data_IF_277297929885
#
_entry.id   IF_277297929885
#
_cell.length_a   1.000
_cell.length_b   1.000
_cell.length_c   1.000
_cell.angle_alpha   90.00
_cell.angle_beta   90.00
_cell.angle_gamma   90.00
#
_symmetry.space_group_name_H-M   'P 1'
#
loop_
_entity.id
_entity.type
_entity.pdbx_description
1 polymer ?
#
# COMPACT_ATOMS: atom_id res chain seq x y z
N UNK A 1 -17.30 18.62 21.74
CA UNK A 1 -15.58 18.95 22.44
C UNK A 1 -15.04 17.53 22.79
N UNK A 2 -15.27 17.36 23.27
CA UNK A 2 -14.66 15.94 23.31
C UNK A 2 -13.15 15.33 22.18
N UNK A 3 -14.06 15.17 21.24
CA UNK A 3 -13.35 14.39 19.91
C UNK A 3 -11.66 15.68 19.92
N UNK A 4 -12.04 16.59 19.74
CA UNK A 4 -10.80 17.29 19.27
C UNK A 4 -9.76 17.43 20.17
N UNK A 5 -10.17 17.00 21.43
CA UNK A 5 -8.98 16.83 22.52
C UNK A 5 -8.35 15.56 22.28
N UNK A 6 -8.94 14.36 21.72
CA UNK A 6 -8.27 13.40 21.43
C UNK A 6 -7.79 12.98 20.36
N UNK A 7 -7.58 13.97 19.20
CA UNK A 7 -7.11 14.15 18.19
C UNK A 7 -5.74 14.63 18.29
N UNK A 8 -5.69 15.99 19.14
CA UNK A 8 -4.82 16.27 19.50
C UNK A 8 -3.58 15.83 20.15
N UNK A 9 -4.01 14.84 21.05
CA UNK A 9 -2.80 13.92 21.91
C UNK A 9 -2.87 13.20 20.98
N UNK A 10 -3.26 11.98 20.00
CA UNK A 10 -2.68 11.34 19.35
C UNK A 10 -1.43 11.65 18.44
N UNK A 11 -2.15 13.07 18.00
CA UNK A 11 -0.72 13.41 17.12
C UNK A 11 0.30 13.88 17.78
N UNK A 12 0.72 14.14 18.89
CA UNK A 12 1.16 14.74 19.98
C UNK A 12 2.63 13.42 20.45
N UNK A 13 1.39 12.50 20.52
CA UNK A 13 2.36 11.00 20.68
C UNK A 13 2.70 10.33 19.38
N UNK A 14 2.39 10.82 18.60
CA UNK A 14 2.65 10.43 16.50
C UNK A 14 4.31 11.45 16.76
N UNK A 15 4.14 12.79 17.53
CA UNK A 15 5.53 13.28 17.21
C UNK A 15 6.68 12.40 17.12
N UNK A 16 7.15 11.51 17.99
CA UNK A 16 8.34 11.03 18.41
C UNK A 16 8.35 9.75 17.07
N UNK A 17 7.57 9.41 16.60
CA UNK A 17 7.57 8.55 15.52
C UNK A 17 7.75 9.09 14.21
N UNK A 18 7.43 10.22 14.06
CA UNK A 18 7.50 10.95 13.18
C UNK A 18 9.55 11.98 12.92
N UNK A 19 9.71 12.26 14.00
CA UNK A 19 10.61 12.78 13.88
C UNK A 19 11.68 11.62 13.86
N UNK A 20 11.50 10.28 14.19
CA UNK A 20 12.63 9.48 13.95
C UNK A 20 12.43 8.97 12.54
N UNK A 21 11.45 9.26 11.96
CA UNK A 21 11.59 8.64 10.55
C UNK A 21 11.49 9.92 9.23
N UNK A 22 11.96 10.73 9.84
CA UNK A 22 12.12 12.09 9.30
C UNK A 22 12.98 11.88 8.10
N UNK A 23 12.93 12.47 6.68
CA UNK A 23 13.68 12.35 5.84
C UNK A 23 14.20 10.83 5.64
N UNK A 24 13.71 10.14 6.19
CA UNK A 24 14.01 8.31 6.08
C UNK A 24 12.99 7.92 5.01
N UNK A 25 13.92 6.62 4.39
CA UNK A 25 13.33 5.93 2.67
C UNK A 25 12.58 5.12 3.85
N UNK A 26 11.48 4.43 3.46
CA UNK A 26 10.55 3.60 3.55
C UNK A 26 9.95 2.78 2.72
N UNK A 27 10.21 1.51 2.33
CA UNK A 27 9.52 0.37 1.31
C UNK A 27 8.46 -0.07 1.67
N UNK A 28 7.26 0.46 1.15
CA UNK A 28 6.01 -0.21 1.36
C UNK A 28 5.58 -1.45 0.32
N UNK A 29 4.96 -2.76 1.12
CA UNK A 29 4.72 -3.46 -0.08
C UNK A 29 3.31 -3.30 0.00
N UNK A 30 2.53 -2.66 -1.32
CA UNK A 30 1.07 -2.74 -1.25
C UNK A 30 0.70 -3.62 -2.50
N UNK A 31 -0.14 -4.94 -1.44
CA UNK A 31 -0.46 -5.95 -2.32
C UNK A 31 -1.92 -6.93 -1.77
N UNK A 32 -2.26 -7.59 -2.40
CA UNK A 32 -3.32 -8.60 -2.30
C UNK A 32 -5.07 -7.83 -1.70
N UNK A 33 -5.82 -8.32 -0.87
CA UNK A 33 -6.94 -7.91 -0.71
C UNK A 33 -7.38 -6.52 -0.85
N UNK A 34 -5.76 -5.62 -0.30
CA UNK A 34 -5.81 -4.16 -0.38
C UNK A 34 -6.65 -3.53 -1.68
N UNK A 35 -6.17 -4.00 -2.62
CA UNK A 35 -5.55 -3.42 -4.51
C UNK A 35 -7.26 -4.08 -4.72
N UNK A 36 -8.16 -4.95 -4.30
CA UNK A 36 -9.58 -5.07 -4.56
C UNK A 36 -10.54 -4.32 -4.32
N UNK A 37 -10.19 -4.13 -2.82
CA UNK A 37 -11.30 -2.64 -2.29
C UNK A 37 -11.17 -1.29 -2.58
N UNK A 38 -12.13 -0.51 -3.17
CA UNK A 38 -11.98 0.78 -4.15
C UNK A 38 -11.31 2.10 -2.40
N UNK A 39 -12.55 1.52 -1.53
CA UNK A 39 -11.68 2.41 -0.28
C UNK A 39 -10.69 2.22 0.21
N UNK A 40 -10.01 0.86 -0.06
CA UNK A 40 -8.84 0.76 0.59
C UNK A 40 -7.39 1.08 -0.15
N UNK A 41 -8.00 1.26 -1.31
CA UNK A 41 -7.27 2.10 -2.69
C UNK A 41 -7.11 4.09 -2.05
N UNK A 42 -8.36 3.88 -1.91
CA UNK A 42 -8.44 5.65 -1.34
C UNK A 42 -7.90 6.13 -0.20
N UNK A 43 -7.87 4.87 0.86
CA UNK A 43 -7.44 5.08 2.23
C UNK A 43 -6.09 4.91 2.32
N UNK A 44 -5.36 3.74 1.30
CA UNK A 44 -3.74 3.86 1.19
C UNK A 44 -2.92 4.90 0.53
N UNK A 45 -3.66 5.40 -0.19
CA UNK A 45 -3.61 6.82 -1.14
C UNK A 45 -2.70 7.71 -0.31
N UNK A 46 -4.20 8.33 0.70
CA UNK A 46 -4.32 9.29 1.96
C UNK A 46 -3.31 8.97 2.92
N UNK A 47 -3.02 8.10 2.95
CA UNK A 47 -1.75 7.51 4.13
C UNK A 47 0.18 7.65 3.87
N UNK A 48 0.23 7.62 2.23
CA UNK A 48 0.72 7.97 1.85
C UNK A 48 1.09 8.96 1.35
N UNK A 49 0.21 10.21 1.56
CA UNK A 49 -0.01 11.11 0.88
C UNK A 49 0.59 12.01 2.33
N UNK A 50 0.05 11.80 3.33
CA UNK A 50 0.18 12.14 5.19
C UNK A 50 1.84 11.36 5.17
N UNK A 51 2.33 10.37 4.87
CA UNK A 51 3.67 10.26 5.04
C UNK A 51 4.65 10.81 4.31
N UNK A 52 4.29 11.14 2.82
CA UNK A 52 5.03 12.70 2.38
C UNK A 52 5.12 13.93 2.72
N UNK A 53 3.93 14.28 3.61
CA UNK A 53 3.51 15.27 4.19
C UNK A 53 4.39 15.58 5.38
N UNK A 54 4.58 14.38 6.40
CA UNK A 54 5.35 14.70 7.10
C UNK A 54 7.09 14.55 7.06
N UNK A 55 7.15 14.45 6.38
CA UNK A 55 8.94 14.38 5.49
C UNK A 55 9.32 12.82 5.21
N UNK A 56 8.43 12.14 5.37
CA UNK A 56 8.84 10.57 5.21
C UNK A 56 8.63 10.38 3.73
N UNK A 57 10.10 9.39 2.87
CA UNK A 57 9.94 9.57 1.70
C UNK A 57 9.51 7.88 1.58
N UNK A 58 8.18 7.21 1.22
CA UNK A 58 7.71 6.46 0.71
C UNK A 58 8.03 5.87 -0.44
N UNK A 59 8.67 4.43 -0.63
CA UNK A 59 8.80 3.75 -1.85
C UNK A 59 7.73 2.71 -1.85
N UNK A 60 6.68 2.62 -2.97
CA UNK A 60 5.81 1.72 -2.91
C UNK A 60 6.39 0.53 -3.96
N UNK A 61 6.08 -0.79 -3.17
CA UNK A 61 6.47 -2.23 -4.18
C UNK A 61 5.06 -2.66 -4.34
N UNK A 62 4.48 -2.70 -5.36
CA UNK A 62 3.31 -3.59 -5.95
C UNK A 62 3.10 -4.45 -6.35
N UNK A 63 2.34 -5.75 -6.29
CA UNK A 63 1.60 -6.80 -6.96
C UNK A 63 0.92 -6.54 -7.92
N UNK A 64 0.64 -7.26 -8.89
CA UNK A 64 -0.46 -7.34 -10.16
C UNK A 64 -1.38 -8.51 -10.11
N UNK A 65 -0.98 -9.53 -9.67
CA UNK A 65 -1.27 -11.02 -9.79
C UNK A 65 -2.95 -11.63 -10.43
N UNK A 66 -3.63 -10.79 -9.69
CA UNK A 66 -5.32 -10.89 -9.60
C UNK A 66 -5.36 -10.37 -11.08
N UNK A 67 -5.34 -9.22 -11.47
CA UNK A 67 -5.52 -8.31 -12.45
C UNK A 67 -4.51 -9.05 -14.41
N UNK A 68 -3.63 -9.82 -13.92
CA UNK A 68 -2.94 -10.45 -14.54
C UNK A 68 -3.36 -11.89 -15.18
N UNK A 69 -3.93 -12.54 -14.12
CA UNK A 69 -5.09 -13.74 -14.12
C UNK A 69 -6.34 -13.53 -14.85
N UNK A 70 -6.89 -12.69 -14.67
CA UNK A 70 -8.16 -11.79 -15.03
C UNK A 70 -8.23 -11.80 -16.42
N UNK A 71 -6.69 -11.25 -17.33
CA UNK A 71 -6.77 -10.68 -18.28
C UNK A 71 -6.37 -11.90 -19.38
N UNK A 72 -5.51 -12.87 -18.68
CA UNK A 72 -5.14 -13.74 -19.00
C UNK A 72 -6.12 -14.88 -19.72
N UNK A 73 -6.90 -14.87 -18.51
CA UNK A 73 -8.69 -15.40 -18.40
C UNK A 73 -9.28 -15.01 -20.06
N UNK A 74 -9.26 -14.11 -20.49
CA UNK A 74 -9.87 -13.32 -21.16
C UNK A 74 -9.69 -13.28 -22.52
N UNK A 75 -8.15 -13.60 -22.31
CA UNK A 75 -7.55 -14.17 -23.47
C UNK A 75 -7.22 -15.50 -23.78
N UNK A 76 -8.02 -16.36 -23.36
CA UNK A 76 -7.89 -17.67 -23.45
C UNK A 76 -6.42 -18.56 -23.28
N UNK A 77 -5.43 -17.84 -22.57
CA UNK A 77 -4.18 -18.14 -22.67
C UNK A 77 -4.17 -18.90 -21.22
N UNK A 78 -3.44 -20.63 -20.81
CA UNK A 78 -3.31 -20.70 -20.19
C UNK A 78 -2.00 -20.10 -19.28
N UNK A 79 -2.24 -20.18 -17.96
CA UNK A 79 -1.74 -19.95 -16.99
C UNK A 79 -1.02 -20.77 -15.59
N UNK A 80 0.04 -21.37 -15.39
CA UNK A 80 -0.15 -21.85 -14.29
C UNK A 80 0.99 -21.70 -13.33
N UNK A 81 1.19 -22.36 -12.07
CA UNK A 81 1.59 -21.75 -10.90
C UNK A 81 1.84 -22.81 -9.99
N UNK A 82 3.88 -22.55 -10.07
CA UNK A 82 4.31 -23.51 -9.38
C UNK A 82 5.50 -23.56 -8.11
N UNK A 83 4.93 -24.11 -7.23
CA UNK A 83 5.27 -23.06 -5.97
C UNK A 83 4.91 -21.88 -5.25
N UNK A 84 3.74 -21.51 -5.94
CA UNK A 84 3.51 -19.81 -5.73
C UNK A 84 3.87 -18.79 -6.83
N UNK A 85 4.82 -19.26 -7.66
CA UNK A 85 5.30 -18.22 -8.64
C UNK A 85 4.51 -18.53 -10.13
N UNK A 86 4.17 -17.59 -10.67
CA UNK A 86 3.60 -17.89 -12.24
C UNK A 86 4.76 -17.92 -12.68
N UNK A 87 4.46 -19.57 -13.93
CA UNK A 87 5.46 -19.39 -15.05
C UNK A 87 4.68 -18.80 -16.24
N UNK A 88 5.72 -17.92 -16.72
CA UNK A 88 5.50 -17.06 -17.52
C UNK A 88 6.28 -17.53 -19.35
N UNK A 89 5.62 -17.95 -19.70
CA UNK A 89 6.38 -18.33 -21.27
C UNK A 89 6.95 -17.06 -21.82
N UNK A 90 7.71 -17.19 -23.12
CA UNK A 90 8.25 -15.92 -24.05
C UNK A 90 7.61 -16.70 -24.85
#
# INVERSE_FOLDING_TARGET
MQKKHSTVQTLLDAIPYIKKFYGKTIVIKYGGSAQTSPDLKEKFAQDIALLCLVGIKPVIVHGGGARISELLGKLEIHSEFVNGHRVTCG
#
